data_IF_549174982482
#
_entry.id   IF_549174982482
#
_cell.length_a   1.000
_cell.length_b   1.000
_cell.length_c   1.000
_cell.angle_alpha   90.00
_cell.angle_beta   90.00
_cell.angle_gamma   90.00
#
_symmetry.space_group_name_H-M   'P 1'
#
loop_
_entity.id
_entity.type
_entity.pdbx_description
1 polymer ?
#
# COMPACT_ATOMS: atom_id res chain seq x y z
N UNK A 1 1.33 24.74 -11.61
CA UNK A 1 1.56 23.55 -11.90
C UNK A 1 2.25 22.59 -10.42
N UNK A 2 1.43 21.54 -10.10
CA UNK A 2 2.05 21.03 -8.66
C UNK A 2 2.47 20.13 -9.57
N UNK A 3 3.67 19.67 -9.07
CA UNK A 3 4.55 18.69 -9.15
C UNK A 3 3.36 17.19 -9.18
N UNK A 4 3.47 16.56 -10.13
CA UNK A 4 2.86 15.26 -9.77
C UNK A 4 3.79 14.38 -9.40
N UNK A 5 3.78 14.34 -8.02
CA UNK A 5 4.94 13.59 -6.98
C UNK A 5 4.96 12.02 -7.37
N UNK A 6 5.96 11.11 -8.19
CA UNK A 6 6.14 10.19 -8.74
C UNK A 6 6.56 9.12 -7.41
N UNK A 7 5.53 8.03 -7.07
CA UNK A 7 6.65 7.48 -6.10
C UNK A 7 7.95 6.65 -6.36
N UNK A 8 8.62 6.75 -7.31
CA UNK A 8 10.20 6.86 -7.74
C UNK A 8 10.85 8.08 -6.23
N UNK A 9 10.08 9.66 -6.59
CA UNK A 9 10.63 10.61 -5.84
C UNK A 9 10.41 9.95 -4.75
N UNK A 10 9.37 9.37 -3.91
CA UNK A 10 9.14 9.42 -2.45
C UNK A 10 10.29 8.82 -1.88
N UNK A 11 10.50 6.77 -3.04
CA UNK A 11 11.29 6.06 -2.38
C UNK A 11 12.69 6.83 -2.48
N UNK A 12 13.00 8.03 -3.14
CA UNK A 12 14.60 8.62 -3.52
C UNK A 12 14.59 9.40 -2.32
N UNK A 13 13.45 10.41 -2.19
CA UNK A 13 13.72 11.17 -0.54
C UNK A 13 13.49 10.30 0.51
N UNK A 14 13.19 8.74 0.64
CA UNK A 14 13.39 8.26 1.70
C UNK A 14 14.65 7.52 1.98
N UNK A 15 15.34 6.87 0.89
CA UNK A 15 16.73 6.91 0.46
C UNK A 15 17.64 7.72 1.05
N UNK A 16 17.35 9.04 0.61
CA UNK A 16 18.41 10.09 1.16
C UNK A 16 17.70 10.64 2.48
N UNK A 17 17.03 10.09 3.08
CA UNK A 17 16.85 10.43 4.59
C UNK A 17 17.74 9.40 5.57
N UNK A 18 17.18 8.31 4.86
CA UNK A 18 18.77 6.86 5.53
C UNK A 18 19.46 7.05 5.49
N UNK A 19 20.08 7.62 4.60
CA UNK A 19 21.66 8.00 4.19
C UNK A 19 22.16 9.13 4.93
N UNK A 20 21.31 9.79 5.83
CA UNK A 20 21.91 10.96 6.91
C UNK A 20 22.96 10.62 7.95
N UNK A 21 23.71 11.67 8.29
CA UNK A 21 24.57 10.94 8.96
C UNK A 21 24.32 10.84 10.37
N UNK A 22 23.64 9.90 11.15
CA UNK A 22 22.74 10.00 12.22
C UNK A 22 22.63 8.79 13.23
N UNK A 23 22.81 7.88 12.01
CA UNK A 23 22.41 6.18 13.09
C UNK A 23 23.32 5.16 12.74
N UNK A 24 22.91 3.80 13.26
CA UNK A 24 23.96 3.04 12.91
C UNK A 24 23.47 2.45 11.23
N UNK A 25 24.50 1.60 11.05
CA UNK A 25 24.98 1.35 9.54
C UNK A 25 24.17 0.39 9.50
N UNK A 26 23.59 -0.85 9.97
CA UNK A 26 23.23 -2.20 9.80
C UNK A 26 21.57 -1.68 9.78
N UNK A 27 20.76 -0.84 10.44
CA UNK A 27 19.46 -0.73 10.48
C UNK A 27 19.32 -0.22 8.84
N UNK A 28 20.08 1.07 8.59
CA UNK A 28 20.56 1.88 7.21
C UNK A 28 20.74 0.80 6.04
N UNK A 29 21.02 -0.71 6.10
CA UNK A 29 21.39 -1.68 5.05
C UNK A 29 19.77 -2.23 4.90
N UNK A 30 19.40 -2.71 6.28
CA UNK A 30 17.81 -3.39 6.39
C UNK A 30 16.78 -2.39 5.55
N UNK A 31 16.48 -0.79 6.15
CA UNK A 31 15.68 -0.35 5.51
C UNK A 31 16.33 -0.13 3.39
N UNK A 32 17.06 0.32 3.19
CA UNK A 32 17.50 0.50 2.03
C UNK A 32 16.99 -0.50 1.14
N UNK A 33 17.25 -1.82 1.66
CA UNK A 33 17.07 -3.14 0.72
C UNK A 33 15.54 -3.57 0.77
N UNK A 34 14.86 -2.70 1.80
CA UNK A 34 13.09 -2.86 2.14
C UNK A 34 12.79 -1.99 1.24
N UNK A 35 13.28 -0.71 0.90
CA UNK A 35 12.88 0.65 0.53
C UNK A 35 13.21 0.10 -1.28
N UNK A 36 13.92 -0.81 -2.22
CA UNK A 36 14.02 -1.52 -2.92
C UNK A 36 13.30 -2.65 -3.47
N UNK A 37 12.77 -3.25 -2.17
CA UNK A 37 11.66 -4.10 -2.54
C UNK A 37 10.18 -3.75 -2.69
N UNK A 38 10.27 -2.96 -2.02
CA UNK A 38 8.58 -1.68 -1.81
C UNK A 38 9.17 -0.99 -3.13
N UNK A 39 9.68 -0.76 -3.90
CA UNK A 39 10.31 0.17 -5.38
C UNK A 39 9.74 -1.49 -6.35
N UNK A 40 10.20 -2.46 -6.13
CA UNK A 40 9.89 -3.87 -7.08
C UNK A 40 8.03 -3.91 -6.79
N UNK A 41 7.42 -3.88 -5.63
CA UNK A 41 6.64 -4.04 -5.44
C UNK A 41 5.42 -3.18 -6.54
N UNK A 42 5.80 -2.18 -6.10
CA UNK A 42 5.18 -0.69 -6.84
C UNK A 42 5.14 -0.19 -8.29
N UNK A 43 6.20 -1.06 -8.76
CA UNK A 43 6.37 -1.70 -10.34
C UNK A 43 5.39 -2.39 -11.09
N UNK A 44 5.12 -3.62 -9.85
CA UNK A 44 4.36 -4.38 -10.42
C UNK A 44 2.61 -3.81 -10.26
N UNK A 45 2.61 -2.78 -9.92
CA UNK A 45 1.50 -2.55 -9.83
C UNK A 45 1.21 -1.04 -11.04
N UNK A 46 2.16 -0.85 -10.73
CA UNK A 46 2.33 0.24 -11.97
C UNK A 46 1.88 -0.31 -13.44
N UNK A 47 2.73 -1.76 -13.73
CA UNK A 47 3.10 -2.19 -15.13
C UNK A 47 1.42 -3.29 -15.12
N UNK A 48 0.64 -2.97 -14.09
CA UNK A 48 -0.88 -3.52 -14.04
C UNK A 48 -1.67 -2.92 -14.54
N UNK A 49 -1.30 -0.88 -14.64
CA UNK A 49 -2.13 -0.05 -14.73
C UNK A 49 -2.97 0.76 -13.36
N UNK A 50 -2.02 0.53 -12.69
CA UNK A 50 -3.23 1.02 -11.44
C UNK A 50 -2.70 2.47 -11.56
N UNK A 51 -3.38 2.96 -10.25
CA UNK A 51 -3.62 4.34 -10.14
C UNK A 51 -2.65 5.15 -10.16
N UNK A 52 -1.84 5.94 -10.77
CA UNK A 52 -0.07 6.73 -9.54
C UNK A 52 -0.28 6.84 -8.62
N UNK A 53 -1.51 7.67 -8.47
CA UNK A 53 -1.82 8.95 -6.72
C UNK A 53 -1.84 7.34 -5.75
N UNK A 54 -3.10 6.33 -6.25
CA UNK A 54 -3.27 5.22 -5.54
C UNK A 54 -1.47 4.44 -5.06
N UNK A 55 -0.35 4.13 -6.45
CA UNK A 55 0.58 3.90 -6.00
C UNK A 55 1.19 4.77 -5.03
N UNK A 56 1.33 6.07 -5.10
CA UNK A 56 1.85 6.80 -4.30
C UNK A 56 1.42 7.17 -2.85
N UNK A 57 0.50 6.92 -2.59
CA UNK A 57 -0.27 6.48 -1.10
C UNK A 57 0.29 5.79 -0.16
N UNK A 58 0.52 4.66 -1.15
CA UNK A 58 1.25 3.05 -0.82
C UNK A 58 2.86 3.48 0.11
N UNK A 59 3.37 3.94 -0.99
CA UNK A 59 4.76 4.55 -1.15
C UNK A 59 4.62 5.18 0.08
N UNK A 60 4.10 6.23 0.30
CA UNK A 60 4.55 7.46 1.31
C UNK A 60 3.70 6.33 2.40
N UNK A 61 3.36 5.61 2.89
CA UNK A 61 2.74 5.46 3.85
C UNK A 61 3.75 3.88 4.94
N UNK A 62 4.47 3.52 3.30
CA UNK A 62 5.37 2.37 3.51
C UNK A 62 6.95 2.88 3.61
N UNK A 63 6.83 3.79 2.99
CA UNK A 63 8.27 4.10 3.24
C UNK A 63 8.67 4.68 4.21
N UNK A 64 7.37 5.63 5.05
CA UNK A 64 7.44 6.20 6.23
C UNK A 64 7.82 4.98 7.51
N UNK A 65 6.95 4.31 7.44
CA UNK A 65 6.95 2.62 8.22
C UNK A 65 7.83 1.74 7.84
N UNK A 66 8.94 2.03 6.44
CA UNK A 66 10.23 1.19 6.71
C UNK A 66 11.15 1.93 7.41
N UNK A 67 11.52 3.27 7.28
CA UNK A 67 12.38 4.54 8.07
C UNK A 67 12.21 4.45 9.35
N UNK A 68 10.99 4.03 9.98
CA UNK A 68 10.68 4.47 11.51
C UNK A 68 11.75 2.82 11.51
N UNK A 69 11.58 1.47 11.02
CA UNK A 69 11.53 0.03 11.74
C UNK A 69 12.88 0.02 11.63
N UNK A 70 13.46 -0.70 13.29
CA UNK A 70 14.44 -1.17 13.69
C UNK A 70 15.09 -2.71 13.56
N UNK A 71 13.95 -3.53 13.10
CA UNK A 71 13.87 -4.80 13.04
C UNK A 71 13.96 -5.67 11.80
N UNK A 72 14.17 -6.50 11.46
CA UNK A 72 14.05 -7.72 10.34
C UNK A 72 12.66 -7.52 10.47
N UNK A 73 11.84 -8.71 11.38
CA UNK A 73 10.91 -8.75 11.36
C UNK A 73 9.48 -7.75 11.21
N UNK A 74 9.93 -6.33 11.91
CA UNK A 74 9.03 -5.19 11.19
C UNK A 74 8.82 -4.74 9.89
N UNK A 75 10.48 -5.03 9.05
CA UNK A 75 10.08 -4.71 8.21
C UNK A 75 9.85 -5.47 7.01
N UNK A 76 9.62 -6.94 7.32
CA UNK A 76 9.08 -8.37 6.78
C UNK A 76 7.29 -7.89 6.89
N UNK A 77 7.59 -8.18 7.76
CA UNK A 77 5.63 -7.22 8.29
C UNK A 77 4.75 -5.96 7.93
N UNK A 78 6.16 -5.13 7.13
CA UNK A 78 5.31 -3.96 6.43
C UNK A 78 5.18 -4.05 4.87
N UNK A 79 6.51 -5.03 4.52
CA UNK A 79 6.47 -5.48 2.57
C UNK A 79 5.52 -6.15 2.36
N UNK A 80 4.96 -7.39 3.44
CA UNK A 80 4.14 -8.52 3.20
C UNK A 80 3.39 -8.51 4.35
N UNK A 81 2.55 -7.43 4.72
CA UNK A 81 1.21 -7.57 5.54
C UNK A 81 0.32 -8.94 5.47
N UNK A 82 0.02 -9.22 6.57
CA UNK A 82 -0.86 -10.91 6.41
C UNK A 82 -2.59 -10.59 5.44
N UNK A 83 -3.30 -11.16 5.14
CA UNK A 83 -4.76 -11.16 4.70
C UNK A 83 -5.38 -10.77 6.07
N UNK A 84 -6.55 -9.64 5.88
CA UNK A 84 -7.51 -9.10 6.80
C UNK A 84 -8.38 -10.28 7.38
N UNK A 85 -7.77 -10.50 8.71
CA UNK A 85 -8.05 -11.66 9.52
C UNK A 85 -9.95 -11.34 9.24
N UNK A 86 -10.65 -12.11 9.50
CA UNK A 86 -12.04 -12.40 9.64
C UNK A 86 -12.58 -13.18 10.68
N UNK A 87 -13.04 -12.64 11.34
CA UNK A 87 -13.80 -13.07 12.48
C UNK A 87 -15.14 -13.58 12.70
N UNK A 88 -15.81 -14.13 11.24
CA UNK A 88 -17.00 -14.47 10.69
C UNK A 88 -18.14 -12.99 10.95
N UNK A 89 -18.02 -12.49 11.08
CA UNK A 89 -18.72 -10.86 10.95
C UNK A 89 -17.85 -9.71 10.30
N UNK A 90 -17.01 -9.40 10.55
CA UNK A 90 -15.79 -8.38 10.21
C UNK A 90 -14.62 -8.72 9.92
N UNK A 91 -14.00 -7.82 8.98
CA UNK A 91 -12.55 -8.09 8.56
C UNK A 91 -12.00 -7.19 9.44
N UNK A 92 -10.67 -7.08 10.16
CA UNK A 92 -9.15 -6.37 10.57
C UNK A 92 -8.35 -6.39 10.05
N UNK A 93 -7.81 -5.67 9.19
CA UNK A 93 -6.90 -5.59 8.32
C UNK A 93 -5.37 -5.59 9.59
N UNK A 94 -4.50 -5.53 8.98
CA UNK A 94 -3.06 -5.79 9.65
C UNK A 94 -2.40 -3.92 9.54
N UNK A 95 -1.70 -3.54 10.62
CA UNK A 95 -1.27 -2.20 10.69
C UNK A 95 -0.64 -1.32 9.54
N UNK A 96 0.33 -2.54 8.92
CA UNK A 96 0.66 -2.27 7.76
C UNK A 96 0.34 -2.57 6.51
N UNK A 97 -0.94 -2.90 6.80
CA UNK A 97 -1.95 -3.28 5.42
C UNK A 97 -2.59 -1.75 4.92
N UNK A 98 -2.37 -0.31 4.13
CA UNK A 98 -2.94 0.65 3.93
C UNK A 98 -4.09 0.11 2.86
N UNK A 99 -5.28 1.31 3.42
CA UNK A 99 -6.65 0.67 2.74
C UNK A 99 -6.27 0.90 1.18
N UNK A 100 -5.01 1.44 0.40
CA UNK A 100 -4.68 1.27 -0.92
C UNK A 100 -4.44 0.32 -1.20
N UNK A 101 -3.48 -0.30 -0.40
CA UNK A 101 -2.98 -1.76 -1.04
C UNK A 101 -4.23 -2.56 -0.68
N UNK A 102 -4.66 -2.86 0.07
CA UNK A 102 -6.25 -3.61 0.87
C UNK A 102 -6.85 -3.44 -0.28
N UNK A 103 -7.30 -2.54 -1.34
CA UNK A 103 -7.86 -2.48 -2.68
C UNK A 103 -7.41 -3.20 -3.53
N UNK A 104 -6.18 -2.33 -3.93
CA UNK A 104 -5.58 -3.54 -4.81
C UNK A 104 -5.89 -5.38 -4.45
N UNK A 105 -5.30 -5.56 -3.71
CA UNK A 105 -5.86 -6.84 -3.59
C UNK A 105 -6.75 -7.53 -3.46
N UNK A 106 -8.10 -6.73 -3.26
CA UNK A 106 -9.30 -7.13 -3.57
C UNK A 106 -9.83 -7.03 -4.89
N UNK A 107 -9.49 -6.21 -5.54
CA UNK A 107 -9.03 -6.12 -7.28
C UNK A 107 -8.47 -7.03 -7.65
N UNK A 108 -7.72 -7.10 -7.41
CA UNK A 108 -6.52 -8.81 -8.22
C UNK A 108 -7.40 -10.03 -7.58
N UNK A 109 -7.85 -9.81 -6.23
CA UNK A 109 -8.46 -11.35 -6.07
C UNK A 109 -9.93 -11.53 -6.39
N UNK A 110 -10.73 -10.67 -6.75
CA UNK A 110 -11.97 -10.24 -7.42
C UNK A 110 -11.87 -10.84 -8.86
N UNK A 111 -11.03 -10.49 -9.63
CA UNK A 111 -10.11 -11.06 -11.13
C UNK A 111 -10.20 -12.64 -11.07
N UNK A 112 -9.13 -12.83 -9.90
CA UNK A 112 -9.10 -14.82 -9.83
C UNK A 112 -10.65 -15.13 -9.81
N UNK A 113 -11.32 -14.67 -8.97
CA UNK A 113 -12.58 -15.49 -8.73
C UNK A 113 -13.78 -14.37 -7.42
N UNK A 114 -15.20 -14.83 -8.17
CA UNK A 114 -16.43 -13.58 -7.74
C UNK A 114 -15.83 -13.91 -6.10
N UNK A 115 -15.59 -12.74 -5.63
CA UNK A 115 -15.93 -12.55 -3.83
C UNK A 115 -17.14 -12.81 -3.24
N UNK A 116 -17.29 -13.63 -2.42
CA UNK A 116 -18.38 -13.86 -1.41
C UNK A 116 -19.31 -12.65 -0.80
N UNK A 117 -19.87 -12.67 -0.39
CA UNK A 117 -20.94 -11.19 0.23
C UNK A 117 -19.91 -10.71 1.03
N UNK A 118 -19.19 -10.87 2.44
CA UNK A 118 -18.25 -10.46 3.05
C UNK A 118 -16.92 -9.96 2.62
N UNK A 119 -16.28 -10.58 1.84
CA UNK A 119 -15.06 -9.90 1.19
C UNK A 119 -15.22 -9.04 -0.34
N UNK A 120 -17.05 -8.76 -0.73
CA UNK A 120 -17.69 -7.71 -1.15
C UNK A 120 -17.92 -6.40 -0.44
N UNK A 121 -18.32 -6.69 0.62
CA UNK A 121 -18.80 -5.49 1.55
C UNK A 121 -17.45 -5.03 1.96
N UNK A 122 -16.21 -5.89 2.49
CA UNK A 122 -15.21 -5.13 2.75
C UNK A 122 -14.35 -4.51 2.05
N UNK A 123 -14.39 -5.25 0.61
CA UNK A 123 -13.79 -4.05 -0.63
C UNK A 123 -14.78 -2.87 -1.18
N UNK A 124 -15.78 -2.99 -1.01
CA UNK A 124 -16.35 -1.86 -1.21
C UNK A 124 -16.35 -0.90 -0.05
N UNK A 125 -16.31 -1.16 1.56
CA UNK A 125 -15.64 -0.17 2.46
C UNK A 125 -14.42 0.13 2.14
N UNK A 126 -13.51 -0.43 1.59
CA UNK A 126 -11.83 0.20 1.59
C UNK A 126 -11.62 0.89 0.33
N UNK A 127 -12.76 0.39 -0.43
CA UNK A 127 -12.32 1.21 -2.20
C UNK A 127 -13.23 2.63 -1.38
N UNK A 128 -14.45 2.78 -0.93
CA UNK A 128 -14.84 3.84 -0.10
C UNK A 128 -13.85 4.88 0.40
N UNK A 129 -12.95 4.34 1.24
CA UNK A 129 -12.03 4.65 1.99
C UNK A 129 -10.88 5.65 1.25
N UNK A 130 -10.62 5.20 0.11
CA UNK A 130 -9.64 5.21 -0.82
C UNK A 130 -10.34 6.32 -1.68
N UNK A 131 -10.97 6.24 -2.17
CA UNK A 131 -11.20 6.83 -2.84
C UNK A 131 -12.52 8.21 -3.30
N UNK A 132 -12.95 8.21 -1.77
CA UNK A 132 -14.03 9.44 -1.45
C UNK A 132 -15.40 8.73 -1.76
N UNK A 133 -15.69 7.93 -2.79
CA UNK A 133 -16.21 7.73 -3.86
C UNK A 133 -17.24 6.67 -3.14
N UNK A 134 -18.91 7.10 -3.04
CA UNK A 134 -19.61 5.57 -2.77
C UNK A 134 -19.90 5.03 -4.16
N UNK A 135 -20.21 3.78 -3.87
CA UNK A 135 -20.81 3.02 -4.87
C UNK A 135 -21.54 3.64 -5.79
N UNK A 136 -22.73 4.25 -5.01
CA UNK A 136 -24.17 5.04 -5.57
C UNK A 136 -23.40 5.76 -6.82
N UNK A 137 -22.36 6.89 -6.02
CA UNK A 137 -21.95 7.63 -6.76
C UNK A 137 -21.39 7.66 -8.15
N UNK A 138 -20.54 6.21 -8.32
CA UNK A 138 -19.66 5.83 -9.17
C UNK A 138 -20.78 5.07 -10.48
N UNK A 139 -21.99 4.75 -9.74
CA UNK A 139 -22.79 4.10 -10.65
C UNK A 139 -24.30 4.95 -10.73
N UNK A 140 -23.75 6.35 -10.69
CA UNK A 140 -24.43 7.04 -11.26
C UNK A 140 -23.92 8.41 -12.49
N UNK A 141 -22.76 8.43 -12.34
CA UNK A 141 -21.82 8.82 -13.08
C UNK A 141 -21.69 8.44 -14.63
N UNK A 142 -22.73 6.76 -14.66
CA UNK A 142 -22.67 5.83 -15.99
C UNK A 142 -23.75 6.13 -16.33
N UNK A 143 -24.78 7.50 -16.64
CA UNK A 143 -26.30 7.61 -17.19
C UNK A 143 -25.97 8.44 -18.04
#
# INVERSE_FOLDING_TARGET
MKSTTDYHQIIATALTAIAEPNEAERPKLLQSAALAELEITLNRYSERCYDPALLCAIASKKARWITEATTKKDIQSILNPPAPRYDGNKFYPDKYMPPEEEAIRWSETSLRAPLNEAGFKRYMEVFQQVFHKSVEAILSEKR
#
